data_IF_739921928069
#
_entry.id   IF_739921928069
#
_cell.length_a   1.000
_cell.length_b   1.000
_cell.length_c   1.000
_cell.angle_alpha   90.00
_cell.angle_beta   90.00
_cell.angle_gamma   90.00
#
_symmetry.space_group_name_H-M   'P 1'
#
loop_
_entity.id
_entity.type
_entity.pdbx_description
1 polymer ?
#
# COMPACT_ATOMS: atom_id res chain seq x y z
N UNK A 1 -50.07 -3.18 40.89
CA UNK A 1 -49.26 -2.78 40.58
C UNK A 1 -48.92 -1.53 40.96
N UNK A 2 -48.42 -1.09 42.12
CA UNK A 2 -48.42 0.79 42.24
C UNK A 2 -47.48 1.61 41.40
N UNK A 3 -48.11 2.58 41.00
CA UNK A 3 -47.10 3.35 40.45
C UNK A 3 -45.91 3.71 41.00
N UNK A 4 -45.28 3.73 42.11
CA UNK A 4 -44.02 2.99 42.52
C UNK A 4 -43.00 1.74 41.89
N UNK A 5 -43.74 0.86 41.72
CA UNK A 5 -43.50 -0.65 41.15
C UNK A 5 -42.88 -0.83 40.07
N UNK A 6 -44.15 0.54 38.99
CA UNK A 6 -43.55 0.32 37.61
C UNK A 6 -42.32 1.30 37.14
N UNK A 7 -42.37 2.72 38.34
CA UNK A 7 -40.86 3.43 38.22
C UNK A 7 -39.64 2.44 38.38
N UNK A 8 -39.79 1.79 39.10
CA UNK A 8 -38.32 0.68 39.66
C UNK A 8 -38.17 -0.07 38.58
N UNK A 9 -39.34 -0.64 37.54
CA UNK A 9 -38.93 -1.50 36.74
C UNK A 9 -38.46 -0.73 35.61
N UNK A 10 -39.24 0.59 35.36
CA UNK A 10 -38.76 1.35 34.48
C UNK A 10 -37.08 1.65 34.40
N UNK A 11 -36.62 2.23 35.51
CA UNK A 11 -35.50 2.61 36.44
C UNK A 11 -34.61 1.67 36.03
N UNK A 12 -35.06 0.16 36.22
CA UNK A 12 -34.58 -1.13 36.71
C UNK A 12 -33.78 -1.40 34.91
N UNK A 13 -34.61 -1.19 33.90
CA UNK A 13 -34.39 -1.63 32.46
C UNK A 13 -33.76 -0.91 31.84
N UNK A 14 -33.66 0.80 31.96
CA UNK A 14 -33.18 1.79 31.52
C UNK A 14 -31.58 1.27 32.06
N UNK A 15 -31.29 1.38 33.27
CA UNK A 15 -29.77 1.43 33.65
C UNK A 15 -29.32 -0.32 32.86
N UNK A 16 -30.15 -0.75 33.05
CA UNK A 16 -29.33 -2.29 32.29
C UNK A 16 -29.30 -2.34 31.09
N UNK A 17 -30.09 -1.08 30.48
CA UNK A 17 -30.16 -1.16 28.77
C UNK A 17 -29.01 -0.02 28.70
N UNK A 18 -28.53 0.68 29.38
CA UNK A 18 -27.35 1.76 29.17
C UNK A 18 -26.29 1.18 29.73
N UNK A 19 -26.10 0.68 30.52
CA UNK A 19 -25.14 -0.54 30.90
C UNK A 19 -24.61 -1.85 29.85
N UNK A 20 -25.87 -1.98 29.37
CA UNK A 20 -25.33 -3.16 28.00
C UNK A 20 -25.01 -2.49 27.05
N UNK A 21 -25.78 -1.25 26.57
CA UNK A 21 -24.96 -0.77 25.33
C UNK A 21 -23.16 0.07 25.97
N UNK A 22 -22.99 0.22 26.59
CA UNK A 22 -21.89 0.85 27.25
C UNK A 22 -20.96 -0.46 27.17
N UNK A 23 -21.17 -1.48 27.64
CA UNK A 23 -20.37 -3.01 27.28
C UNK A 23 -20.47 -3.40 26.02
N UNK A 24 -21.59 -3.33 25.48
CA UNK A 24 -21.33 -3.77 23.77
C UNK A 24 -20.95 -3.08 23.03
N UNK A 25 -20.85 -1.64 23.51
CA UNK A 25 -20.35 -0.35 22.30
C UNK A 25 -18.88 -1.30 22.13
N UNK A 26 -18.59 -1.55 20.42
CA UNK A 26 -17.31 -1.82 20.59
C UNK A 26 -17.03 -0.40 20.24
N UNK A 27 -15.74 -0.07 20.88
CA UNK A 27 -15.14 1.21 20.53
C UNK A 27 -13.83 1.59 19.96
N UNK A 28 -13.66 -0.02 19.56
CA UNK A 28 -12.40 0.08 18.44
C UNK A 28 -12.75 0.87 16.89
N UNK A 29 -11.77 2.39 17.15
CA UNK A 29 -11.66 2.76 16.11
C UNK A 29 -11.68 1.72 14.50
N UNK A 30 -12.55 2.37 13.53
CA UNK A 30 -12.08 1.26 12.32
C UNK A 30 -10.93 1.64 11.92
N UNK A 31 -10.08 0.74 11.66
CA UNK A 31 -8.84 0.28 11.18
C UNK A 31 -8.79 1.01 9.76
N UNK A 32 -8.02 2.32 9.84
CA UNK A 32 -8.01 3.17 8.41
C UNK A 32 -7.10 2.22 7.08
N UNK A 33 -7.94 1.87 6.48
CA UNK A 33 -7.98 1.13 5.53
C UNK A 33 -6.97 1.86 4.29
N UNK A 34 -6.16 1.64 3.63
CA UNK A 34 -5.73 2.26 2.93
C UNK A 34 -6.05 1.46 1.40
N UNK A 35 -6.79 2.43 0.72
CA UNK A 35 -7.47 2.04 -0.40
C UNK A 35 -6.53 1.55 -1.70
N UNK A 36 -6.21 0.47 -1.51
CA UNK A 36 -5.02 0.06 -3.17
C UNK A 36 -5.89 0.56 -4.18
N UNK A 37 -5.54 1.36 -5.08
CA UNK A 37 -5.83 1.25 -6.59
C UNK A 37 -6.06 0.29 -7.22
N UNK A 38 -7.22 0.66 -8.42
CA UNK A 38 -7.34 -0.61 -8.97
C UNK A 38 -5.76 -0.44 -10.32
N UNK A 39 -5.70 -1.84 -10.40
CA UNK A 39 -4.10 -1.75 -11.08
C UNK A 39 -4.69 -1.63 -12.60
N UNK A 40 -4.14 -0.58 -13.01
CA UNK A 40 -3.98 0.30 -14.03
C UNK A 40 -2.85 0.24 -15.31
N UNK A 41 -2.81 -0.56 -16.40
CA UNK A 41 -2.07 0.08 -17.00
C UNK A 41 -2.56 1.19 -18.54
N UNK A 42 -1.72 2.08 -18.25
CA UNK A 42 -2.45 3.13 -19.17
C UNK A 42 -1.09 3.82 -19.32
N UNK A 43 -1.17 3.66 -21.14
CA UNK A 43 -0.51 4.13 -22.16
C UNK A 43 -0.57 5.43 -22.57
N UNK A 44 -0.73 6.78 -22.26
CA UNK A 44 -1.57 8.04 -22.94
C UNK A 44 -0.44 8.95 -22.79
N UNK A 45 -0.82 9.84 -23.49
CA UNK A 45 0.07 10.91 -23.34
C UNK A 45 1.74 11.37 -23.31
N UNK A 46 2.55 10.25 -23.73
CA UNK A 46 3.87 9.67 -24.08
C UNK A 46 4.56 9.31 -23.28
N UNK A 47 3.99 8.89 -22.02
CA UNK A 47 4.41 8.22 -20.90
C UNK A 47 3.67 7.24 -20.36
N UNK A 48 4.03 5.71 -20.27
CA UNK A 48 3.31 4.81 -19.70
C UNK A 48 2.98 5.08 -17.96
N UNK A 49 1.74 4.75 -17.35
CA UNK A 49 1.58 4.88 -15.85
C UNK A 49 1.07 3.60 -15.72
N UNK A 50 1.39 2.96 -14.48
CA UNK A 50 0.76 1.73 -13.66
C UNK A 50 -0.24 2.57 -12.54
N UNK A 51 -0.58 2.01 -11.64
CA UNK A 51 -1.43 2.51 -10.33
C UNK A 51 -1.74 0.93 -9.98
N UNK A 52 -1.61 0.79 -8.63
CA UNK A 52 -1.81 -0.40 -7.63
C UNK A 52 -1.18 -0.20 -6.05
N UNK A 53 -1.14 -1.25 -5.37
CA UNK A 53 -0.44 -1.49 -4.11
C UNK A 53 0.93 -2.28 -4.27
N UNK A 54 1.99 -2.45 -3.68
CA UNK A 54 2.78 -3.46 -3.32
C UNK A 54 2.67 -3.96 -2.16
N UNK A 55 2.87 -5.63 -2.44
CA UNK A 55 2.96 -6.58 -1.47
C UNK A 55 4.38 -7.06 -1.43
N UNK A 56 4.96 -7.25 -0.54
CA UNK A 56 6.38 -8.27 -0.74
C UNK A 56 5.88 -9.83 -0.35
N UNK A 57 6.65 -9.67 -1.17
CA UNK A 57 6.72 -11.77 -1.14
C UNK A 57 7.83 -11.99 -0.16
N UNK A 58 9.07 -11.66 -0.62
CA UNK A 58 10.54 -11.66 -0.19
C UNK A 58 10.86 -10.61 0.83
N UNK A 59 11.05 -10.99 1.87
CA UNK A 59 12.03 -10.17 2.69
C UNK A 59 10.72 -9.60 3.65
N UNK A 60 11.50 -8.34 4.63
CA UNK A 60 10.31 -7.70 5.54
C UNK A 60 9.36 -7.25 5.12
N UNK A 61 8.05 -7.77 5.47
CA UNK A 61 6.67 -6.70 5.41
C UNK A 61 6.80 -6.06 6.42
N UNK A 62 6.31 -4.62 6.01
CA UNK A 62 5.96 -3.81 7.17
C UNK A 62 4.40 -3.73 7.52
N UNK A 63 3.95 -3.89 8.75
CA UNK A 63 2.57 -3.37 8.90
C UNK A 63 2.27 -2.86 8.12
N UNK A 64 0.80 -3.30 7.58
CA UNK A 64 0.35 -1.83 6.86
C UNK A 64 -0.02 -2.33 5.15
N UNK A 65 -0.33 -0.90 4.26
CA UNK A 65 -1.12 -1.36 2.85
C UNK A 65 -0.42 -0.11 2.06
N UNK A 66 0.42 -0.32 0.46
CA UNK A 66 0.49 0.57 0.08
C UNK A 66 -0.44 1.10 -0.80
N UNK A 67 -0.36 2.41 -1.39
CA UNK A 67 -0.56 2.99 -2.47
C UNK A 67 0.09 3.51 -3.92
N UNK A 68 0.72 2.80 -4.68
CA UNK A 68 1.65 3.11 -5.63
C UNK A 68 1.09 3.69 -7.13
N UNK A 69 2.23 4.75 -7.38
CA UNK A 69 1.79 5.09 -9.00
C UNK A 69 3.21 5.11 -9.33
N UNK A 70 3.38 4.36 -10.80
CA UNK A 70 4.20 4.37 -11.37
C UNK A 70 4.00 4.72 -12.68
N UNK A 71 5.46 5.73 -13.06
CA UNK A 71 5.23 6.32 -14.58
C UNK A 71 6.69 6.49 -15.12
N UNK A 72 6.77 6.09 -16.29
CA UNK A 72 7.74 5.52 -17.33
C UNK A 72 7.83 6.49 -18.64
N UNK A 73 8.97 6.84 -19.01
CA UNK A 73 9.01 8.33 -19.90
C UNK A 73 10.25 7.59 -21.10
N UNK A 74 9.52 7.05 -22.14
CA UNK A 74 10.83 6.23 -23.37
C UNK A 74 11.24 7.41 -23.36
N UNK A 75 10.99 8.05 -24.12
CA UNK A 75 12.09 9.25 -24.60
C UNK A 75 13.48 9.93 -23.63
N UNK A 76 12.89 9.84 -22.59
CA UNK A 76 13.67 10.74 -21.17
C UNK A 76 14.80 9.17 -20.79
N UNK A 77 14.10 7.97 -21.11
CA UNK A 77 14.70 6.41 -20.42
C UNK A 77 14.67 6.64 -18.31
N UNK A 78 13.91 6.94 -18.33
CA UNK A 78 13.81 7.01 -17.09
C UNK A 78 12.13 6.90 -16.30
N UNK A 79 12.17 6.03 -15.42
CA UNK A 79 11.30 5.85 -14.40
C UNK A 79 10.73 6.39 -13.15
N UNK A 80 9.88 6.88 -12.38
CA UNK A 80 9.40 7.66 -11.29
C UNK A 80 8.49 6.60 -10.76
N UNK A 81 8.46 6.62 -9.53
CA UNK A 81 7.79 5.73 -8.16
C UNK A 81 7.18 6.51 -7.50
N UNK A 82 5.90 6.61 -7.06
CA UNK A 82 5.39 7.36 -5.72
C UNK A 82 4.46 6.54 -4.73
N UNK A 83 5.25 5.86 -3.69
CA UNK A 83 4.53 4.70 -3.33
C UNK A 83 4.37 5.50 -1.39
N UNK A 84 3.05 5.38 -1.26
CA UNK A 84 2.27 6.00 0.71
C UNK A 84 2.21 4.49 0.95
N UNK A 85 2.73 4.60 2.11
CA UNK A 85 2.11 3.34 3.13
C UNK A 85 1.43 3.75 4.26
N UNK A 86 0.86 3.39 4.75
CA UNK A 86 0.56 3.21 6.22
C UNK A 86 0.54 2.63 7.03
N UNK A 87 1.48 3.05 8.00
CA UNK A 87 1.62 1.98 9.03
C UNK A 87 0.66 2.04 10.50
N UNK A 88 0.36 0.55 10.86
CA UNK A 88 -0.52 0.57 11.67
C UNK A 88 0.45 0.04 13.06
N UNK A 89 0.26 0.54 14.11
CA UNK A 89 1.26 0.30 15.46
C UNK A 89 -0.34 0.79 16.39
N UNK A 90 0.30 0.03 17.93
CA UNK A 90 -0.39 -0.01 19.05
C UNK A 90 -1.48 1.64 19.20
N UNK A 91 -0.13 2.59 19.08
CA UNK A 91 -0.72 3.67 19.00
C UNK A 91 -1.38 4.90 18.09
N UNK A 92 -1.05 4.39 17.23
CA UNK A 92 -1.80 4.99 15.80
C UNK A 92 -1.66 4.02 14.41
N UNK A 93 -1.45 5.42 13.58
CA UNK A 93 -1.30 5.54 12.28
C UNK A 93 -0.57 6.24 11.61
N UNK A 94 0.87 5.75 11.23
CA UNK A 94 1.67 6.68 10.66
C UNK A 94 1.50 6.64 8.82
N UNK A 95 1.43 7.88 8.36
CA UNK A 95 1.92 7.65 6.84
C UNK A 95 2.53 8.24 6.30
N UNK A 96 3.74 7.27 5.63
CA UNK A 96 5.16 7.49 5.15
C UNK A 96 4.93 7.50 3.45
N UNK A 97 5.59 8.42 3.17
CA UNK A 97 5.14 8.69 1.42
C UNK A 97 6.93 8.99 1.00
N UNK A 98 7.13 7.74 -0.06
CA UNK A 98 8.51 7.69 -0.76
C UNK A 98 8.53 7.91 -2.08
N UNK A 99 9.25 8.64 -2.53
CA UNK A 99 9.58 8.89 -4.37
C UNK A 99 10.85 8.43 -4.62
N UNK A 100 11.05 7.34 -5.68
CA UNK A 100 12.28 6.43 -6.50
C UNK A 100 12.39 7.01 -7.76
N UNK A 101 13.18 7.39 -8.29
CA UNK A 101 13.80 7.67 -9.27
C UNK A 101 14.57 6.41 -10.29
N UNK A 102 13.88 5.75 -11.37
CA UNK A 102 14.95 4.50 -11.72
C UNK A 102 15.37 5.12 -12.81
N UNK A 103 16.74 4.46 -13.66
CA UNK A 103 17.16 4.54 -14.68
C UNK A 103 16.29 3.45 -15.63
N UNK A 104 15.79 3.61 -16.90
CA UNK A 104 15.54 2.81 -17.76
C UNK A 104 16.72 1.90 -18.39
N UNK A 105 16.74 0.40 -17.83
CA UNK A 105 17.95 -0.43 -18.68
C UNK A 105 17.39 -1.26 -19.95
N UNK A 106 15.86 -1.43 -20.05
CA UNK A 106 15.86 -2.24 -21.24
C UNK A 106 14.14 -1.82 -21.18
N UNK A 107 13.80 -1.72 -22.43
CA UNK A 107 12.31 -1.55 -22.34
C UNK A 107 11.90 -1.84 -23.86
N UNK A 108 10.75 -2.38 -24.06
CA UNK A 108 10.27 -3.30 -25.18
C UNK A 108 8.57 -3.29 -24.97
N UNK A 109 7.99 -3.98 -26.24
CA UNK A 109 6.35 -3.75 -26.32
C UNK A 109 5.91 -4.42 -25.48
N UNK A 110 6.58 -5.90 -24.51
CA UNK A 110 5.98 -6.76 -23.44
C UNK A 110 6.49 -6.02 -22.01
N UNK A 111 7.42 -5.81 -21.77
CA UNK A 111 8.54 -5.11 -20.49
C UNK A 111 8.90 -4.09 -20.61
N UNK A 112 9.26 -3.68 -19.29
CA UNK A 112 10.22 -2.23 -18.82
C UNK A 112 10.77 -2.56 -17.67
N UNK A 113 12.51 -2.73 -17.41
CA UNK A 113 13.65 -2.79 -16.77
C UNK A 113 13.65 -2.31 -16.20
N UNK A 114 14.17 -1.00 -15.24
CA UNK A 114 14.90 0.02 -14.36
C UNK A 114 15.25 -0.14 -13.30
N UNK A 115 16.28 0.17 -13.09
CA UNK A 115 17.65 0.44 -11.44
C UNK A 115 16.99 1.82 -10.74
N UNK A 116 17.13 2.03 -9.74
CA UNK A 116 17.44 2.71 -8.81
C UNK A 116 18.52 2.61 -7.69
N UNK A 117 19.80 3.38 -8.17
CA UNK A 117 20.65 2.22 -7.38
C UNK A 117 20.93 3.77 -6.13
N UNK A 118 21.06 2.75 -5.22
CA UNK A 118 21.23 3.60 -3.71
C UNK A 118 20.18 4.06 -3.63
N UNK A 119 18.97 3.52 -3.72
CA UNK A 119 17.53 4.77 -3.54
C UNK A 119 16.92 4.25 -1.92
N UNK A 120 17.20 2.93 -1.57
CA UNK A 120 16.93 2.47 -0.07
C UNK A 120 18.04 2.37 1.01
N UNK A 121 18.40 3.84 1.28
CA UNK A 121 19.84 4.26 1.38
C UNK A 121 21.20 3.85 0.67
N UNK A 122 22.44 4.36 1.02
CA UNK A 122 23.69 4.81 -0.54
C UNK A 122 23.81 2.82 -0.99
N UNK A 123 23.75 2.00 -0.18
CA UNK A 123 24.07 0.84 -0.39
C UNK A 123 23.05 -0.44 -0.83
N UNK A 124 21.48 0.12 -0.81
CA UNK A 124 20.62 -0.99 -1.49
C UNK A 124 19.71 -0.15 -2.72
N UNK A 125 19.67 -1.22 -4.19
CA UNK A 125 19.42 -0.72 -5.39
C UNK A 125 18.14 -1.17 -5.33
N UNK A 126 17.38 -0.28 -5.93
CA UNK A 126 16.29 -0.94 -6.58
C UNK A 126 15.77 -1.13 -7.59
N UNK A 127 14.97 -2.80 -7.94
CA UNK A 127 14.74 -2.87 -9.97
C UNK A 127 13.53 -3.22 -10.11
N UNK A 128 13.28 -2.40 -10.76
CA UNK A 128 11.87 -1.87 -10.99
C UNK A 128 11.29 -3.09 -12.72
N UNK A 129 10.63 -3.81 -12.83
CA UNK A 129 9.59 -4.37 -13.74
C UNK A 129 8.44 -4.41 -13.73
N UNK A 130 8.26 -3.99 -15.07
CA UNK A 130 6.99 -3.79 -15.79
C UNK A 130 6.46 -4.59 -16.85
N UNK A 131 5.55 -5.37 -16.56
CA UNK A 131 4.36 -6.55 -17.31
C UNK A 131 3.40 -5.51 -18.14
N UNK A 132 3.61 -5.24 -19.02
CA UNK A 132 2.83 -3.96 -20.06
C UNK A 132 0.93 -4.83 -20.27
N UNK A 133 1.41 -6.50 -20.55
CA UNK A 133 0.27 -7.04 -21.21
C UNK A 133 -0.46 -7.42 -19.72
N UNK A 134 0.07 -8.06 -18.75
CA UNK A 134 -0.70 -8.34 -17.80
C UNK A 134 -1.10 -7.28 -16.73
N UNK A 135 -0.64 -5.96 -16.69
CA UNK A 135 -1.11 -5.17 -15.73
C UNK A 135 -0.31 -5.27 -14.58
N UNK A 136 0.80 -5.89 -14.62
CA UNK A 136 1.40 -6.47 -13.36
C UNK A 136 2.82 -5.97 -13.29
N UNK A 137 4.02 -5.77 -12.35
CA UNK A 137 5.04 -5.04 -11.71
C UNK A 137 5.21 -5.71 -10.63
N UNK A 138 6.98 -5.75 -10.36
CA UNK A 138 7.43 -6.40 -9.76
C UNK A 138 8.91 -5.36 -9.50
N UNK A 139 8.95 -5.36 -7.90
CA UNK A 139 10.27 -4.70 -7.58
C UNK A 139 10.94 -5.69 -7.07
N UNK A 140 12.00 -5.73 -6.78
CA UNK A 140 13.17 -6.27 -6.07
C UNK A 140 14.09 -5.25 -5.46
N UNK A 141 14.51 -5.42 -4.13
CA UNK A 141 15.53 -4.63 -3.74
C UNK A 141 17.01 -5.27 -2.87
N UNK A 142 18.12 -5.14 -3.09
CA UNK A 142 19.12 -5.53 -2.27
C UNK A 142 20.60 -4.98 -2.68
N UNK A 143 21.24 -5.98 -1.73
CA UNK A 143 22.22 -4.94 -1.37
C UNK A 143 22.93 -4.48 -2.92
N UNK A 144 23.34 -2.84 -3.58
CA UNK A 144 24.88 -2.78 -4.72
C UNK A 144 26.02 -3.73 -4.20
N UNK A 145 26.79 -3.25 -5.73
CA UNK A 145 27.86 -3.85 -6.14
C UNK A 145 28.70 -3.65 -4.92
N UNK A 146 29.43 -4.38 -4.20
CA UNK A 146 30.38 -4.03 -3.16
C UNK A 146 29.73 -4.15 -1.00
N UNK A 147 28.34 -3.92 -1.61
CA UNK A 147 27.54 -3.89 -0.02
C UNK A 147 26.85 -5.18 0.08
N UNK A 148 27.21 -4.94 1.41
CA UNK A 148 26.26 -6.32 2.29
C UNK A 148 24.78 -5.68 3.13
N UNK A 149 24.19 -6.42 2.64
CA UNK A 149 22.82 -6.21 3.25
C UNK A 149 21.30 -7.55 2.69
N UNK A 150 20.28 -6.71 3.24
CA UNK A 150 18.99 -7.19 3.07
C UNK A 150 18.25 -7.17 2.26
N UNK A 151 17.95 -8.83 1.38
CA UNK A 151 17.71 -8.30 -0.29
C UNK A 151 15.69 -8.69 0.50
N UNK A 152 14.93 -8.70 -0.96
CA UNK A 152 13.31 -8.35 -0.93
C UNK A 152 12.71 -8.59 -2.27
N UNK A 153 11.51 -8.98 -1.99
CA UNK A 153 10.79 -8.40 -3.41
C UNK A 153 9.17 -8.31 -3.17
N UNK A 154 8.71 -7.43 -4.40
CA UNK A 154 7.34 -7.46 -4.02
C UNK A 154 6.82 -7.48 -5.60
N UNK A 155 5.15 -7.53 -5.44
CA UNK A 155 4.50 -7.97 -6.56
C UNK A 155 3.06 -6.33 -6.46
N UNK A 156 2.64 -6.24 -7.59
CA UNK A 156 2.06 -5.28 -8.08
C UNK A 156 0.20 -6.00 -7.36
N UNK A 157 -0.24 -5.47 -6.58
CA UNK A 157 -1.84 -5.82 -6.25
C UNK A 157 -2.74 -4.47 -6.59
N UNK A 158 -3.96 -5.21 -6.29
CA UNK A 158 -5.22 -4.27 -6.87
C UNK A 158 -6.16 -5.34 -7.37
N UNK A 159 -7.54 -4.80 -7.45
CA UNK A 159 -8.71 -5.51 -8.51
C UNK A 159 -8.52 -4.57 -9.65
N UNK A 160 -8.52 -5.03 -10.65
CA UNK A 160 -8.40 -5.01 -12.13
C UNK A 160 -9.41 -4.04 -12.75
N UNK A 161 -8.53 -2.94 -13.43
CA UNK A 161 -9.96 -1.93 -13.59
C UNK A 161 -11.15 -2.28 -14.92
N UNK A 162 -11.88 -2.57 -14.28
CA UNK A 162 -12.90 -2.73 -15.31
C UNK A 162 -13.60 -1.92 -16.11
N UNK A 163 -13.41 -1.57 -17.21
CA UNK A 163 -13.97 -1.08 -18.41
C UNK A 163 -15.07 -0.62 -18.75
#
# INVERSE_FOLDING_TARGET
MTLTTLFACLLTAGLTASLTLWLTRDSTPPEPNVFIPERLADQSDGFLMMLGGWITEEGYQPPGRSAVEIRCYPEQQLCTEAVATIFHHTEGSDLEAQTYLYQVTDWTDARVQAVAIGAMGECRDRHLQLYLHDTDARVEWGPGEGCEGDSGSAVLIGEVWAE
#
